data_IF_727743727780
#
_entry.id   IF_727743727780
#
_cell.length_a   1.000
_cell.length_b   1.000
_cell.length_c   1.000
_cell.angle_alpha   90.00
_cell.angle_beta   90.00
_cell.angle_gamma   90.00
#
_symmetry.space_group_name_H-M   'P 1'
#
loop_
_entity.id
_entity.type
_entity.pdbx_description
1 polymer ?
#
# COMPACT_ATOMS: atom_id res chain seq x y z
N UNK A 1 -3.99 0.89 24.70
CA UNK A 1 -3.43 0.72 23.16
C UNK A 1 -3.49 -0.61 22.86
N UNK A 2 -3.47 -1.29 23.67
CA UNK A 2 -3.20 -2.83 23.19
C UNK A 2 -4.54 -3.37 22.61
N UNK A 3 -5.50 -3.11 23.18
CA UNK A 3 -7.31 -3.42 22.36
C UNK A 3 -7.34 -2.85 20.92
N UNK A 4 -6.57 -1.94 20.73
CA UNK A 4 -6.86 -1.16 19.15
C UNK A 4 -5.36 -2.05 18.13
N UNK A 5 -4.22 -2.18 18.47
CA UNK A 5 -3.36 -3.06 17.56
C UNK A 5 -3.61 -4.59 17.52
N UNK A 6 -4.34 -5.83 18.65
CA UNK A 6 -5.02 -6.76 18.27
C UNK A 6 -6.40 -6.68 17.59
N UNK A 7 -7.24 -5.97 17.63
CA UNK A 7 -7.78 -5.48 16.72
C UNK A 7 -7.97 -5.48 15.25
N UNK A 8 -7.01 -4.32 15.03
CA UNK A 8 -6.28 -4.04 13.85
C UNK A 8 -5.22 -5.36 13.45
N UNK A 9 -4.51 -6.61 14.25
CA UNK A 9 -4.14 -7.63 13.54
C UNK A 9 -5.31 -8.51 13.39
N UNK A 10 -5.88 -8.74 13.94
CA UNK A 10 -7.12 -9.75 13.61
C UNK A 10 -7.57 -9.09 12.07
N UNK A 11 -7.97 -7.56 11.96
CA UNK A 11 -8.46 -7.70 10.88
C UNK A 11 -7.70 -7.96 9.31
N UNK A 12 -6.13 -7.58 9.55
CA UNK A 12 -4.87 -8.39 8.53
C UNK A 12 -4.65 -9.25 8.94
N UNK A 13 -4.97 -10.43 9.10
CA UNK A 13 -5.24 -11.65 9.45
C UNK A 13 -6.18 -12.46 8.69
N UNK A 14 -7.08 -11.91 8.47
CA UNK A 14 -8.74 -12.71 8.17
C UNK A 14 -8.86 -11.83 6.98
N UNK A 15 -8.49 -10.62 6.34
CA UNK A 15 -8.40 -10.55 5.16
C UNK A 15 -7.55 -9.71 4.08
N UNK A 16 -6.12 -10.33 4.99
CA UNK A 16 -4.94 -10.07 4.58
C UNK A 16 -4.32 -8.72 4.62
N UNK A 17 -2.80 -8.49 4.59
CA UNK A 17 -2.06 -7.48 4.76
C UNK A 17 -2.54 -6.51 4.27
N UNK A 18 -2.63 -5.15 4.55
CA UNK A 18 -3.04 -3.87 3.90
C UNK A 18 -4.34 -3.73 3.88
N UNK A 19 -5.25 -4.66 4.67
CA UNK A 19 -6.69 -4.31 4.94
C UNK A 19 -7.34 -3.48 5.81
N UNK A 20 -5.91 -3.09 6.75
CA UNK A 20 -6.33 -1.73 7.72
C UNK A 20 -4.94 -1.13 7.72
N UNK A 21 -4.80 -0.03 7.76
CA UNK A 21 -3.22 0.86 8.01
C UNK A 21 -3.85 1.94 8.39
N UNK A 22 -2.56 2.44 8.92
CA UNK A 22 -2.69 4.42 9.97
C UNK A 22 -1.99 5.45 8.03
N UNK A 23 -3.03 5.94 8.23
CA UNK A 23 -2.59 6.54 7.36
C UNK A 23 -1.35 7.96 8.01
N UNK A 24 -0.22 7.74 6.93
CA UNK A 24 0.63 8.38 6.91
C UNK A 24 2.03 7.69 7.69
N UNK A 25 1.74 6.36 8.04
CA UNK A 25 2.78 5.51 8.20
C UNK A 25 3.63 4.92 7.40
N UNK A 26 4.84 5.39 7.62
CA UNK A 26 6.13 5.00 6.84
C UNK A 26 6.33 3.39 6.84
N UNK A 27 5.92 2.63 7.60
CA UNK A 27 6.09 1.29 7.60
C UNK A 27 5.15 0.16 7.26
N UNK A 28 4.02 1.07 7.08
CA UNK A 28 3.02 0.42 6.15
C UNK A 28 3.49 -0.23 4.84
N UNK A 29 4.91 0.15 4.32
CA UNK A 29 5.33 0.01 2.88
C UNK A 29 5.16 -2.07 2.90
N UNK A 30 4.37 -1.99 2.27
CA UNK A 30 4.17 -4.27 1.70
C UNK A 30 5.61 -3.83 0.65
N UNK A 31 6.27 -4.79 1.08
CA UNK A 31 7.11 -5.42 0.29
C UNK A 31 6.87 -6.30 -0.73
N UNK A 32 6.46 -5.44 -1.61
CA UNK A 32 5.90 -5.97 -3.19
C UNK A 32 6.84 -5.01 -3.78
N UNK A 33 7.34 -6.36 -4.83
CA UNK A 33 8.36 -6.01 -6.66
C UNK A 33 6.96 -5.30 -7.38
N UNK A 34 8.26 -3.79 -7.77
CA UNK A 34 6.90 -2.81 -8.29
C UNK A 34 7.87 -2.57 -9.73
N UNK A 35 7.20 -2.36 -10.59
CA UNK A 35 7.82 -1.38 -11.56
C UNK A 35 7.71 0.08 -11.89
N UNK A 36 8.72 0.28 -12.16
CA UNK A 36 8.97 2.38 -11.94
C UNK A 36 7.66 3.08 -13.24
N UNK A 37 7.09 4.37 -12.48
CA UNK A 37 6.65 4.43 -13.70
C UNK A 37 7.00 5.42 -13.97
N UNK A 38 7.98 5.84 -14.42
CA UNK A 38 9.15 7.07 -15.23
C UNK A 38 9.30 8.38 -14.55
N UNK A 39 8.09 8.66 -13.31
CA UNK A 39 7.94 9.67 -12.48
C UNK A 39 8.15 9.47 -10.92
N UNK A 40 9.35 10.15 -10.81
CA UNK A 40 9.86 9.86 -9.21
C UNK A 40 8.60 10.65 -8.41
N UNK A 41 8.41 11.44 -8.61
CA UNK A 41 7.23 12.07 -7.41
C UNK A 41 6.19 11.09 -7.42
N UNK A 42 5.55 10.20 -8.82
CA UNK A 42 4.42 9.49 -8.23
C UNK A 42 5.35 8.23 -7.73
N UNK A 43 6.47 7.64 -8.27
CA UNK A 43 7.05 6.11 -7.79
C UNK A 43 7.22 6.02 -6.16
N UNK A 44 7.77 7.64 -5.88
CA UNK A 44 7.73 7.88 -3.77
C UNK A 44 6.26 8.03 -3.50
N UNK A 45 5.07 8.60 -4.02
CA UNK A 45 4.12 8.93 -3.63
C UNK A 45 2.83 7.31 -3.16
N UNK A 46 3.58 6.60 -4.65
CA UNK A 46 3.15 5.41 -4.23
C UNK A 46 3.43 3.86 -3.29
N UNK A 47 4.43 4.86 -2.41
CA UNK A 47 5.41 3.84 -1.26
C UNK A 47 5.63 3.08 -1.45
N UNK A 48 5.72 2.40 -2.65
CA UNK A 48 6.60 0.74 -2.98
C UNK A 48 7.08 1.16 -3.81
N UNK A 49 7.68 2.31 -4.65
CA UNK A 49 8.84 2.14 -5.79
C UNK A 49 8.30 2.51 -6.91
N UNK A 50 6.83 2.36 -7.17
CA UNK A 50 6.21 2.25 -8.48
C UNK A 50 5.00 1.62 -8.87
N UNK A 51 4.42 1.33 -9.95
CA UNK A 51 2.93 0.30 -9.87
C UNK A 51 3.65 -1.36 -8.99
N UNK A 52 2.63 -1.73 -8.50
CA UNK A 52 2.92 -3.43 -7.73
C UNK A 52 2.69 -4.46 -9.16
N UNK A 53 3.57 -5.52 -8.68
CA UNK A 53 3.26 -6.63 -9.76
C UNK A 53 2.46 -7.90 -9.16
N UNK A 54 1.43 -8.41 -10.01
CA UNK A 54 0.59 -9.03 -9.99
C UNK A 54 -0.63 -8.60 -9.12
N UNK A 55 -0.58 -7.23 -9.76
CA UNK A 55 -1.81 -6.33 -8.92
C UNK A 55 -2.44 -5.81 -10.20
N UNK A 56 -3.93 -5.17 -10.15
CA UNK A 56 -4.65 -4.71 -11.04
C UNK A 56 -4.67 -2.90 -10.66
N UNK A 57 -4.30 -1.93 -12.00
CA UNK A 57 -4.24 -0.62 -11.29
C UNK A 57 -5.04 -0.18 -12.46
N UNK A 58 -5.60 0.95 -11.83
CA UNK A 58 -6.66 1.76 -12.82
C UNK A 58 -6.04 3.33 -12.83
N UNK A 59 -5.77 3.89 -13.95
CA UNK A 59 -5.57 5.15 -14.36
C UNK A 59 -6.68 5.60 -15.30
N UNK A 60 -6.86 6.73 -14.77
CA UNK A 60 -8.31 7.70 -15.29
C UNK A 60 -7.94 9.22 -15.26
N UNK A 61 -8.63 9.67 -16.51
CA UNK A 61 -8.25 10.96 -16.45
C UNK A 61 -9.04 11.51 -17.58
N UNK A 62 -9.39 12.88 -18.01
CA UNK A 62 -9.85 13.50 -19.12
C UNK A 62 -8.56 12.65 -20.44
N UNK A 63 -9.23 13.26 -21.39
CA UNK A 63 -8.56 13.10 -22.60
C UNK A 63 -7.26 14.27 -23.07
#
# INVERSE_FOLDING_TARGET
>A
MTALNNAVAAIEKNFGKGSVMKLGDASANINVEAIPTGSISLDVALGVGGVPRGRIIEIYGPE
#
